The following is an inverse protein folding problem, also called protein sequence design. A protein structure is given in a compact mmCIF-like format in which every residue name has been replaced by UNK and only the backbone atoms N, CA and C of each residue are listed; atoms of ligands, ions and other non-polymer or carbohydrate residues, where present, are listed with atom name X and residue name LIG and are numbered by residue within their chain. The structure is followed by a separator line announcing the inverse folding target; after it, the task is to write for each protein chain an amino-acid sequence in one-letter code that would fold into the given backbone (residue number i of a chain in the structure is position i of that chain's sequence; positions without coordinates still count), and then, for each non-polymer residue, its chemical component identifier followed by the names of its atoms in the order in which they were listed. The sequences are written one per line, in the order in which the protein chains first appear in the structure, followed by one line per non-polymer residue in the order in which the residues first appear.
data_IF_588996976860
#
_entry.id   IF_588996976860
#
_cell.length_a   1.000
_cell.length_b   1.000
_cell.length_c   1.000
_cell.angle_alpha   90.00
_cell.angle_beta   90.00
_cell.angle_gamma   90.00
#
_symmetry.space_group_name_H-M   'P 1'
#
loop_
_entity.id
_entity.type
_entity.pdbx_description
1 polymer ?
#
# COMPACT_ATOMS: atom_id res chain seq x y z
N UNK A 1 7.41 5.69 27.17
CA UNK A 1 7.93 3.85 27.32
C UNK A 1 7.92 4.16 25.76
N UNK A 2 9.51 3.57 25.69
CA UNK A 2 10.02 3.10 24.76
C UNK A 2 10.39 1.68 24.65
N UNK A 3 10.32 1.16 23.00
CA UNK A 3 10.27 -0.87 23.13
C UNK A 3 11.24 -0.19 22.05
N UNK A 4 11.92 -0.87 21.93
CA UNK A 4 12.83 -1.26 21.16
C UNK A 4 13.35 -2.69 20.72
N UNK A 5 13.75 -3.00 19.38
CA UNK A 5 13.57 -4.76 18.87
C UNK A 5 14.37 -4.47 17.87
N UNK A 6 15.39 -5.66 18.40
CA UNK A 6 17.27 -5.82 17.69
C UNK A 6 16.53 -7.40 17.03
N UNK A 7 17.29 -7.84 15.67
CA UNK A 7 17.27 -8.73 15.53
C UNK A 7 18.12 -9.15 14.33
N UNK A 8 18.82 -10.50 14.36
CA UNK A 8 20.10 -10.58 13.21
C UNK A 8 19.20 -11.99 12.55
N UNK A 9 18.78 -12.02 11.50
CA UNK A 9 18.46 -13.08 10.89
C UNK A 9 19.13 -13.37 9.07
N UNK A 10 19.55 -14.11 9.35
CA UNK A 10 20.21 -15.20 7.96
C UNK A 10 19.04 -15.61 7.19
N UNK A 11 19.58 -15.47 5.71
CA UNK A 11 18.69 -16.16 4.33
C UNK A 11 19.51 -16.64 3.27
N UNK A 12 18.37 -17.91 3.23
CA UNK A 12 19.12 -18.04 1.86
C UNK A 12 19.37 -17.20 0.64
N UNK A 13 19.88 -17.91 -0.34
CA UNK A 13 20.45 -16.83 -1.41
C UNK A 13 19.40 -16.75 -2.25
N UNK A 14 19.03 -15.65 -1.76
CA UNK A 14 17.81 -14.32 -2.68
C UNK A 14 17.62 -13.61 -3.21
N UNK A 15 17.03 -13.19 -3.82
CA UNK A 15 16.91 -11.20 -4.15
C UNK A 15 15.76 -11.11 -3.11
N UNK A 16 15.64 -10.72 -1.85
CA UNK A 16 14.61 -10.48 -1.28
C UNK A 16 14.21 -9.07 -1.53
N UNK A 17 14.80 -8.29 -2.16
CA UNK A 17 14.23 -7.08 -2.86
C UNK A 17 15.27 -6.65 -3.49
N UNK A 18 14.77 -5.87 -4.45
CA UNK A 18 15.32 -5.34 -5.91
C UNK A 18 14.89 -4.06 -6.25
N UNK A 19 16.14 -3.49 -6.88
CA UNK A 19 15.96 -2.19 -7.66
C UNK A 19 15.48 -2.20 -8.36
N UNK A 20 15.29 -1.26 -9.77
CA UNK A 20 14.33 -0.73 -11.15
C UNK A 20 14.93 -1.71 -11.77
N UNK A 21 16.00 -2.08 -11.84
CA UNK A 21 17.11 -3.05 -12.81
C UNK A 21 16.97 -4.40 -12.32
N UNK A 22 16.71 -4.65 -11.71
CA UNK A 22 16.51 -6.07 -10.98
C UNK A 22 17.96 -6.69 -9.68
N UNK A 23 18.47 -5.86 -9.99
CA UNK A 23 19.26 -6.31 -8.98
C UNK A 23 19.40 -6.14 -7.16
N UNK A 24 19.56 -6.37 -6.63
CA UNK A 24 19.11 -6.51 -5.45
C UNK A 24 19.72 -5.40 -4.93
N UNK A 25 18.72 -4.18 -3.78
CA UNK A 25 19.31 -3.30 -3.10
C UNK A 25 20.75 -3.46 -2.54
N UNK A 26 21.60 -2.48 -2.62
CA UNK A 26 22.44 -2.79 -1.81
C UNK A 26 23.15 -1.14 -0.88
N UNK A 27 23.30 -0.77 0.25
CA UNK A 27 24.22 0.09 0.67
C UNK A 27 25.96 -0.15 1.15
N UNK A 28 26.70 0.89 1.07
CA UNK A 28 27.73 0.87 2.01
C UNK A 28 27.53 1.45 3.13
N UNK A 29 28.47 0.30 4.29
CA UNK A 29 28.20 0.19 5.40
C UNK A 29 29.75 -0.57 5.65
N UNK A 30 30.55 0.44 6.43
CA UNK A 30 31.94 0.25 7.08
C UNK A 30 32.64 -0.22 6.52
N UNK A 31 32.66 0.75 5.07
CA UNK A 31 33.29 0.79 3.75
C UNK A 31 33.19 -0.09 2.93
N UNK A 32 31.97 -1.27 3.04
CA UNK A 32 32.35 -1.90 2.02
C UNK A 32 30.46 -2.59 1.95
N UNK A 33 30.15 -2.79 0.04
CA UNK A 33 28.82 -2.94 -0.06
C UNK A 33 27.90 -3.92 0.71
N UNK A 34 26.93 -4.14 1.11
CA UNK A 34 25.91 -4.72 1.82
C UNK A 34 24.19 -4.44 0.97
N UNK A 35 24.55 -5.95 1.21
CA UNK A 35 22.79 -5.88 0.73
C UNK A 35 21.60 -5.55 1.82
N UNK A 36 20.73 -4.74 1.20
CA UNK A 36 19.95 -4.57 2.31
C UNK A 36 18.45 -4.87 1.61
N UNK A 37 18.02 -5.46 2.76
CA UNK A 37 16.11 -4.74 2.72
C UNK A 37 15.58 -3.81 2.74
N UNK A 38 15.10 -3.00 1.98
CA UNK A 38 14.27 -1.36 2.20
C UNK A 38 13.07 -1.10 3.58
N UNK A 39 13.05 -0.29 4.06
CA UNK A 39 12.27 -0.37 5.43
C UNK A 39 10.70 -0.18 4.82
N UNK A 40 10.33 -0.03 3.54
CA UNK A 40 8.71 -0.07 3.55
C UNK A 40 8.93 -1.33 2.60
N UNK A 41 9.77 -2.34 2.12
CA UNK A 41 9.46 -3.71 2.13
C UNK A 41 9.05 -4.72 3.00
N UNK A 42 9.94 -4.01 4.31
CA UNK A 42 9.84 -4.81 5.68
C UNK A 42 7.91 -4.84 5.94
N UNK A 43 8.06 -3.29 6.05
CA UNK A 43 6.75 -2.96 6.70
C UNK A 43 5.08 -3.31 5.73
N UNK A 44 5.44 -3.52 4.60
CA UNK A 44 4.61 -3.56 3.92
C UNK A 44 4.55 -5.23 3.85
N UNK A 45 5.39 -6.57 4.03
CA UNK A 45 5.38 -7.55 4.43
C UNK A 45 4.81 -7.85 5.68
N UNK A 46 5.18 -6.76 6.95
CA UNK A 46 4.46 -7.24 8.59
C UNK A 46 3.10 -6.61 8.08
N UNK A 47 2.81 -5.70 7.36
CA UNK A 47 1.47 -5.12 7.45
C UNK A 47 0.28 -5.96 6.45
N UNK A 48 0.81 -6.97 5.35
CA UNK A 48 0.60 -7.92 4.61
C UNK A 48 0.39 -9.54 5.46
N UNK A 49 0.95 -9.70 6.46
CA UNK A 49 1.20 -10.79 6.94
C UNK A 49 0.10 -11.56 7.51
N UNK A 50 -0.84 -12.43 7.52
CA UNK A 50 -1.90 -12.90 8.50
C UNK A 50 -1.45 -12.65 9.73
N UNK A 51 -0.60 -12.51 10.67
CA UNK A 51 -0.52 -12.35 11.82
C UNK A 51 -1.06 -10.99 12.60
N UNK A 52 -0.11 -10.16 11.36
CA UNK A 52 -0.36 -8.62 11.55
C UNK A 52 -2.29 -8.46 11.08
N UNK A 53 -2.76 -8.70 10.50
CA UNK A 53 -4.25 -8.48 10.06
C UNK A 53 -4.95 -9.07 11.00
N UNK A 54 -4.85 -10.58 11.96
CA UNK A 54 -5.40 -10.80 12.77
C UNK A 54 -5.36 -10.53 14.03
N UNK A 55 -4.02 -9.52 14.15
CA UNK A 55 -3.96 -8.21 15.73
C UNK A 55 -4.56 -7.39 15.79
N UNK A 56 -4.72 -6.94 14.15
CA UNK A 56 -5.68 -5.40 13.84
C UNK A 56 -6.96 -5.58 13.59
N UNK A 57 -7.71 -6.92 13.18
CA UNK A 57 -9.06 -6.68 13.07
C UNK A 57 -9.13 -5.68 11.84
N UNK A 58 -9.97 -4.70 12.58
CA UNK A 58 -10.52 -3.68 12.39
C UNK A 58 -9.70 -2.69 11.72
N UNK A 59 -8.82 -2.58 12.34
CA UNK A 59 -7.73 -1.18 12.66
C UNK A 59 -6.82 -1.20 11.67
N UNK A 60 -6.73 -2.25 10.77
CA UNK A 60 -6.12 -2.50 9.67
C UNK A 60 -6.52 -1.04 9.01
N UNK A 61 -5.17 -0.48 7.15
CA UNK A 61 -5.75 0.02 6.61
C UNK A 61 -5.41 -0.27 5.50
N UNK A 62 -6.32 -0.09 4.02
CA UNK A 62 -6.13 -0.28 2.69
C UNK A 62 -5.38 0.96 1.91
N UNK A 63 -4.77 0.53 1.42
CA UNK A 63 -3.51 1.64 0.62
C UNK A 63 -4.05 1.92 -0.91
N UNK A 64 -5.25 2.80 -1.38
CA UNK A 64 -5.19 2.63 -2.77
C UNK A 64 -5.45 4.28 -3.23
N UNK A 65 -5.20 3.57 -4.95
CA UNK A 65 -5.55 5.11 -5.76
C UNK A 65 -6.89 5.37 -6.52
N UNK A 66 -7.53 3.80 -6.13
CA UNK A 66 -8.92 3.71 -6.75
C UNK A 66 -9.60 3.80 -5.40
N UNK A 67 -10.09 4.67 -4.86
CA UNK A 67 -10.83 5.16 -3.39
C UNK A 67 -12.30 5.02 -4.07
N UNK A 68 -12.29 5.82 -5.27
CA UNK A 68 -13.89 5.79 -6.52
C UNK A 68 -14.53 3.98 -6.56
N UNK A 69 -13.50 3.01 -6.52
CA UNK A 69 -13.81 1.41 -7.02
C UNK A 69 -14.15 1.22 -5.24
N UNK A 70 -13.56 1.46 -4.15
CA UNK A 70 -13.65 1.28 -3.06
C UNK A 70 -14.81 1.81 -2.33
N UNK A 71 -15.23 3.00 -2.71
CA UNK A 71 -16.81 3.57 -1.98
C UNK A 71 -17.79 2.98 -2.81
N UNK A 72 -17.92 2.64 -4.09
CA UNK A 72 -18.67 2.12 -5.06
C UNK A 72 -18.90 0.65 -4.67
N UNK A 73 -17.68 -0.25 -4.34
CA UNK A 73 -18.12 -1.16 -3.33
C UNK A 73 -18.86 -1.74 -2.53
N UNK A 74 -18.63 -0.57 -1.64
CA UNK A 74 -18.83 -0.47 -0.17
C UNK A 74 -20.41 -0.09 0.09
N UNK A 75 -20.70 0.65 -1.47
CA UNK A 75 -21.75 1.36 -1.43
C UNK A 75 -23.22 0.41 -2.19
N UNK A 76 -22.39 -0.85 -2.60
CA UNK A 76 -22.86 -1.68 -3.05
C UNK A 76 -23.05 -2.88 -2.73
N UNK A 77 -22.49 -3.07 -1.03
CA UNK A 77 -22.50 -4.01 0.02
C UNK A 77 -21.86 -5.23 -0.87
N UNK A 78 -20.66 -4.85 -1.25
CA UNK A 78 -19.29 -5.99 -1.91
C UNK A 78 -19.93 -5.88 -2.99
N UNK A 79 -20.59 -5.80 -3.65
CA UNK A 79 -21.34 -6.50 -4.73
C UNK A 79 -20.69 -5.84 -6.12
N UNK A 80 -20.48 -6.00 -7.53
CA UNK A 80 -20.21 -5.66 -8.66
C UNK A 80 -20.31 -3.69 -8.67
N UNK A 81 -19.28 -2.77 -8.46
CA UNK A 81 -19.71 -1.10 -9.15
C UNK A 81 -20.49 -1.14 -10.05
N UNK A 82 -21.22 -0.58 -10.29
CA UNK A 82 -21.89 -0.02 -11.45
C UNK A 82 -21.11 1.33 -12.08
N UNK A 83 -20.75 0.95 -12.95
CA UNK A 83 -20.28 2.29 -13.84
C UNK A 83 -20.50 3.86 -13.30
N UNK A 84 -21.93 4.20 -13.75
CA UNK A 84 -22.93 4.92 -13.19
C UNK A 84 -22.52 5.61 -11.85
N UNK A 85 -22.03 4.48 -10.71
CA UNK A 85 -22.05 4.98 -9.42
C UNK A 85 -20.68 5.37 -9.27
N UNK A 86 -19.52 4.70 -10.06
CA UNK A 86 -18.58 5.51 -9.93
C UNK A 86 -18.16 6.98 -10.67
N UNK A 87 -18.66 7.00 -11.86
CA UNK A 87 -19.08 8.41 -12.51
C UNK A 87 -19.75 9.33 -11.22
N UNK A 88 -20.33 9.12 -10.84
CA UNK A 88 -21.08 10.34 -9.74
C UNK A 88 -20.34 10.22 -8.41
N UNK A 89 -19.60 9.47 -8.12
CA UNK A 89 -18.29 10.07 -6.75
C UNK A 89 -17.12 10.09 -7.49
N UNK A 90 -16.64 9.94 -8.50
CA UNK A 90 -16.14 10.64 -9.32
C UNK A 90 -15.96 12.26 -9.70
N UNK A 91 -16.99 11.99 -9.70
CA UNK A 91 -17.40 13.97 -10.45
C UNK A 91 -17.56 14.68 -8.87
N UNK A 92 -18.16 14.13 -8.02
CA UNK A 92 -18.01 14.66 -6.51
C UNK A 92 -16.64 15.09 -6.14
N UNK A 93 -15.94 14.17 -6.42
CA UNK A 93 -14.70 14.42 -5.59
C UNK A 93 -13.72 15.84 -6.98
N UNK A 94 -13.55 15.43 -7.95
CA UNK A 94 -13.07 16.74 -9.27
C UNK A 94 -14.42 18.05 -9.05
N UNK A 95 -15.48 17.86 -8.18
CA UNK A 95 -16.10 19.57 -7.90
C UNK A 95 -15.44 19.86 -6.74
N UNK A 96 -14.67 19.00 -5.75
CA UNK A 96 -13.76 19.25 -4.50
C UNK A 96 -12.22 19.42 -4.96
N UNK A 97 -12.28 19.54 -6.18
CA UNK A 97 -10.85 19.74 -6.37
C UNK A 97 -9.65 18.59 -6.38
N UNK A 98 -9.96 17.41 -6.06
CA UNK A 98 -9.18 16.59 -6.31
C UNK A 98 -8.39 16.01 -7.78
N UNK A 99 -7.49 15.73 -7.93
CA UNK A 99 -7.18 15.32 -9.06
C UNK A 99 -6.58 13.66 -9.80
N UNK A 100 -6.93 13.71 -10.36
CA UNK A 100 -7.29 11.64 -10.92
C UNK A 100 -5.36 12.17 -12.43
N UNK A 101 -5.25 10.61 -12.37
CA UNK A 101 -3.87 10.20 -12.82
C UNK A 101 -4.55 10.40 -14.13
N UNK A 102 -5.47 9.60 -14.42
CA UNK A 102 -6.38 9.37 -15.98
C UNK A 102 -7.51 10.04 -16.26
N UNK A 103 -7.83 10.52 -17.16
CA UNK A 103 -9.12 11.27 -17.21
C UNK A 103 -10.48 9.95 -16.98
N UNK A 104 -10.32 8.91 -17.02
CA UNK A 104 -11.38 8.04 -16.79
C UNK A 104 -12.09 8.45 -15.19
N UNK A 105 -11.06 9.20 -14.51
CA UNK A 105 -11.90 9.19 -13.14
C UNK A 105 -11.70 8.13 -12.34
N UNK A 106 -10.83 7.22 -12.67
CA UNK A 106 -10.86 5.92 -11.68
C UNK A 106 -9.35 5.86 -10.71
N UNK A 107 -8.68 6.65 -11.13
CA UNK A 107 -7.06 6.70 -10.32
C UNK A 107 -6.92 7.91 -10.14
N UNK A 108 -6.88 7.85 -8.52
CA UNK A 108 -6.55 9.64 -8.06
C UNK A 108 -4.94 9.70 -8.58
N UNK A 109 -4.30 11.15 -8.88
CA UNK A 109 -3.28 10.90 -8.92
C UNK A 109 -2.40 11.28 -7.43
N UNK A 110 -3.33 11.78 -6.04
CA UNK A 110 -3.26 11.50 -4.39
C UNK A 110 -2.91 9.88 -4.56
N UNK A 111 -3.12 9.54 -3.29
CA UNK A 111 -2.54 7.96 -2.73
C UNK A 111 -3.16 8.06 -1.44
N UNK A 112 -4.14 7.31 -1.27
CA UNK A 112 -5.57 7.27 -0.20
C UNK A 112 -5.22 6.40 1.00
N UNK A 113 -5.01 6.36 2.26
CA UNK A 113 -5.28 5.31 3.32
C UNK A 113 -6.38 5.12 4.00
N UNK A 114 -7.13 4.14 3.73
CA UNK A 114 -8.56 4.08 4.37
C UNK A 114 -8.48 3.53 5.65
N UNK A 115 -9.02 3.00 7.07
CA UNK A 115 -9.42 2.20 7.69
C UNK A 115 -10.07 1.20 6.84
N UNK A 116 -10.04 0.13 7.25
CA UNK A 116 -10.78 -1.30 7.17
C UNK A 116 -11.90 -1.29 7.62
N UNK A 117 -12.51 -0.31 8.98
CA UNK A 117 -13.79 -0.56 9.56
C UNK A 117 -15.01 0.72 9.06
#
# INVERSE_FOLDING_TARGET
MLIEIHMIQNHSPANLNRDDLGAPKTCIFGGVTRARISSQCLKRSIRRSEQFAAALERDGGVRTRRLVEEIAKAAADGGLPQVTQQKAIAEVFKNGGVTFKSDDGNVFASLWFLPQS
#
